data_IF_459232502954
#
_entry.id   IF_459232502954
#
_cell.length_a   1.000
_cell.length_b   1.000
_cell.length_c   1.000
_cell.angle_alpha   90.00
_cell.angle_beta   90.00
_cell.angle_gamma   90.00
#
_symmetry.space_group_name_H-M   'P 1'
#
loop_
_entity.id
_entity.type
_entity.pdbx_description
1 polymer ?
#
# COMPACT_ATOMS: atom_id res chain seq x y z
N UNK A 1 -0.09 -28.12 6.35
CA UNK A 1 0.49 -27.69 7.23
C UNK A 1 -0.43 -26.09 6.73
N UNK A 2 -1.51 -25.76 7.09
CA UNK A 2 -1.67 -24.50 6.63
C UNK A 2 -0.47 -22.90 6.51
N UNK A 3 0.22 -22.68 5.14
CA UNK A 3 0.95 -21.46 5.23
C UNK A 3 0.86 -20.21 6.39
N UNK A 4 -0.31 -20.06 6.70
CA UNK A 4 -1.03 -18.82 7.46
C UNK A 4 -0.96 -19.34 8.78
N UNK A 5 -0.87 -20.81 9.41
CA UNK A 5 -0.27 -21.17 10.60
C UNK A 5 1.37 -20.90 10.94
N UNK A 6 2.43 -21.26 10.26
CA UNK A 6 3.80 -21.12 9.92
C UNK A 6 4.30 -19.67 9.95
N UNK A 7 3.17 -18.83 9.45
CA UNK A 7 3.54 -17.22 9.64
C UNK A 7 3.45 -16.72 10.93
N UNK A 8 2.58 -17.48 11.66
CA UNK A 8 1.63 -17.10 13.40
C UNK A 8 2.80 -17.88 14.10
N UNK A 9 3.46 -18.99 13.60
CA UNK A 9 4.39 -19.34 14.94
C UNK A 9 5.48 -18.68 14.20
N UNK A 10 5.95 -18.06 13.42
CA UNK A 10 7.31 -17.26 13.53
C UNK A 10 7.26 -15.93 14.10
N UNK A 11 6.21 -15.54 14.08
CA UNK A 11 6.03 -14.27 14.17
C UNK A 11 5.65 -14.69 15.97
N UNK A 12 5.68 -15.57 16.71
CA UNK A 12 5.37 -15.91 18.33
C UNK A 12 6.65 -16.04 19.14
N UNK A 13 7.68 -17.33 18.03
CA UNK A 13 8.76 -17.87 18.07
C UNK A 13 9.88 -16.89 18.79
N UNK A 14 10.12 -15.60 18.77
CA UNK A 14 11.26 -14.57 19.67
C UNK A 14 10.72 -13.89 20.69
N UNK A 15 9.27 -14.23 20.76
CA UNK A 15 8.79 -13.94 22.07
C UNK A 15 8.90 -15.13 23.34
N UNK A 16 8.73 -16.24 22.88
CA UNK A 16 8.73 -17.52 23.53
C UNK A 16 10.10 -17.51 24.03
N UNK A 17 10.93 -17.42 23.06
CA UNK A 17 12.54 -17.41 23.37
C UNK A 17 13.38 -16.61 24.37
N UNK A 18 12.39 -14.83 24.18
CA UNK A 18 12.90 -14.14 25.10
C UNK A 18 12.08 -14.24 26.54
N UNK A 19 11.06 -14.46 26.37
CA UNK A 19 10.42 -15.25 27.99
C UNK A 19 11.50 -16.51 28.87
N UNK A 20 11.64 -17.78 27.46
CA UNK A 20 12.38 -18.30 28.39
C UNK A 20 13.87 -17.95 29.04
N UNK A 21 14.59 -16.84 28.00
CA UNK A 21 15.69 -16.83 28.50
C UNK A 21 15.91 -16.00 29.76
N UNK A 22 14.53 -15.11 29.97
CA UNK A 22 14.26 -14.46 31.62
C UNK A 22 14.10 -15.41 31.99
N UNK A 23 13.16 -16.36 32.19
CA UNK A 23 13.01 -17.66 33.41
C UNK A 23 14.75 -17.51 33.58
N UNK A 24 15.24 -18.79 32.62
CA UNK A 24 16.26 -18.54 32.84
C UNK A 24 17.18 -18.54 33.97
N UNK A 25 17.60 -16.78 33.42
CA UNK A 25 18.13 -15.76 33.88
C UNK A 25 18.09 -15.66 35.82
N UNK A 26 16.10 -15.29 35.67
CA UNK A 26 15.32 -15.42 36.88
C UNK A 26 16.12 -16.68 38.01
N UNK A 27 15.87 -18.15 37.29
CA UNK A 27 16.39 -19.00 37.85
C UNK A 27 17.79 -19.34 38.27
N UNK A 28 18.76 -18.95 37.95
CA UNK A 28 20.29 -18.95 37.81
C UNK A 28 20.50 -17.91 38.97
N UNK A 29 19.77 -17.05 39.07
CA UNK A 29 19.86 -15.93 40.32
C UNK A 29 19.26 -16.21 41.27
N UNK A 30 18.32 -17.04 41.47
CA UNK A 30 17.45 -17.83 42.65
C UNK A 30 18.68 -18.91 43.27
N UNK A 31 19.96 -18.64 43.75
CA UNK A 31 20.53 -19.56 44.69
C UNK A 31 20.17 -20.25 45.48
N UNK A 32 20.16 -21.32 45.85
CA UNK A 32 19.51 -22.16 46.91
C UNK A 32 18.77 -21.97 48.07
N UNK A 33 18.20 -21.31 48.96
CA UNK A 33 17.66 -20.98 49.90
C UNK A 33 18.40 -21.10 51.04
N UNK A 34 19.49 -20.23 51.56
CA UNK A 34 19.64 -20.32 53.08
C UNK A 34 18.83 -19.65 53.93
N UNK A 35 18.33 -20.63 54.74
CA UNK A 35 17.82 -20.00 55.74
C UNK A 35 18.55 -18.76 56.31
N UNK A 36 18.33 -17.40 56.70
CA UNK A 36 18.63 -16.45 57.66
C UNK A 36 17.92 -16.34 58.85
N UNK A 37 19.00 -16.48 59.62
CA UNK A 37 18.25 -16.31 61.25
C UNK A 37 19.50 -14.79 61.94
N UNK A 38 18.37 -14.29 62.12
CA UNK A 38 18.81 -12.49 62.22
C UNK A 38 18.54 -13.06 63.85
N UNK A 39 20.13 -13.35 64.13
CA UNK A 39 21.03 -13.36 65.06
C UNK A 39 21.48 -12.16 65.67
N UNK A 40 21.48 -11.71 66.69
CA UNK A 40 22.78 -10.66 66.95
C UNK A 40 24.00 -11.20 67.27
N UNK A 41 25.30 -10.26 67.47
CA UNK A 41 26.27 -10.79 67.36
C UNK A 41 26.69 -11.52 68.61
N UNK A 42 26.30 -11.65 70.14
CA UNK A 42 26.58 -11.79 71.07
C UNK A 42 26.15 -13.72 71.06
N UNK A 43 24.75 -13.48 70.19
CA UNK A 43 23.99 -14.72 70.57
C UNK A 43 24.83 -15.70 69.25
N UNK A 44 25.81 -15.19 68.53
CA UNK A 44 26.40 -15.90 67.86
C UNK A 44 27.95 -16.12 68.40
N UNK A 45 28.34 -15.36 68.89
CA UNK A 45 30.01 -15.79 69.71
C UNK A 45 29.29 -17.03 70.70
N UNK A 46 27.99 -16.84 71.67
CA UNK A 46 27.15 -17.98 72.49
C UNK A 46 27.35 -19.28 71.79
N UNK A 47 27.03 -19.53 71.09
CA UNK A 47 26.87 -20.85 70.18
C UNK A 47 28.35 -21.08 69.71
N UNK A 48 29.50 -20.19 69.42
CA UNK A 48 30.74 -20.88 69.85
C UNK A 48 31.41 -21.68 71.15
N UNK A 49 31.00 -20.44 71.83
CA UNK A 49 31.17 -20.73 73.38
C UNK A 49 31.26 -21.89 74.21
N UNK A 50 29.56 -22.24 74.01
CA UNK A 50 28.38 -23.53 74.07
C UNK A 50 28.93 -24.16 73.65
N UNK A 51 29.96 -24.53 72.32
CA UNK A 51 30.36 -25.74 71.86
C UNK A 51 29.54 -26.28 70.58
N UNK A 52 28.32 -25.86 70.60
CA UNK A 52 26.79 -25.64 69.70
C UNK A 52 26.99 -26.08 68.30
N UNK A 53 28.35 -25.78 67.82
CA UNK A 53 28.57 -25.71 65.75
C UNK A 53 29.59 -27.07 66.03
N UNK A 54 28.97 -27.54 64.69
CA UNK A 54 29.24 -28.70 64.03
C UNK A 54 30.70 -28.01 63.41
N UNK A 55 30.47 -26.88 61.98
CA UNK A 55 31.12 -26.57 61.55
C UNK A 55 31.14 -25.18 61.19
N UNK A 56 31.60 -24.37 60.72
CA UNK A 56 32.13 -22.97 60.18
C UNK A 56 33.17 -23.10 58.89
N UNK A 57 32.74 -21.84 57.90
CA UNK A 57 33.92 -21.49 57.17
C UNK A 57 33.38 -19.59 57.56
N UNK A 58 34.64 -19.53 57.53
CA UNK A 58 35.00 -17.41 57.56
C UNK A 58 35.49 -16.86 56.20
N UNK A 59 34.62 -16.37 55.47
CA UNK A 59 35.43 -15.61 54.35
C UNK A 59 35.97 -14.14 55.08
N UNK A 60 37.57 -14.46 54.87
CA UNK A 60 38.33 -13.10 56.02
C UNK A 60 37.98 -11.70 55.28
N UNK A 61 37.65 -11.64 53.83
CA UNK A 61 37.56 -10.27 53.38
C UNK A 61 35.98 -9.86 53.19
N UNK A 62 35.36 -10.52 53.69
CA UNK A 62 33.67 -10.36 53.37
C UNK A 62 33.21 -10.34 54.15
N UNK A 63 33.27 -11.14 55.49
CA UNK A 63 32.98 -10.83 57.02
C UNK A 63 32.02 -12.35 57.12
N UNK A 64 31.79 -12.62 55.91
CA UNK A 64 30.74 -14.00 55.38
C UNK A 64 30.72 -15.08 56.34
N UNK A 65 30.04 -15.59 57.27
CA UNK A 65 30.10 -16.80 58.39
C UNK A 65 29.06 -17.74 57.77
N UNK A 66 29.47 -18.81 57.45
CA UNK A 66 28.29 -19.66 57.11
C UNK A 66 28.63 -20.63 58.27
N UNK A 67 28.01 -21.06 59.38
CA UNK A 67 27.95 -22.51 60.21
C UNK A 67 26.96 -23.47 60.27
N UNK A 68 27.14 -24.66 60.57
CA UNK A 68 26.08 -25.24 61.31
C UNK A 68 26.09 -25.80 62.69
N UNK A 69 24.66 -25.86 63.47
CA UNK A 69 24.38 -26.49 64.52
C UNK A 69 24.37 -28.02 64.63
N UNK A 70 24.49 -28.23 65.93
CA UNK A 70 24.51 -29.91 66.21
C UNK A 70 22.86 -30.18 66.18
N UNK A 71 23.43 -31.27 65.58
CA UNK A 71 21.62 -31.92 65.30
C UNK A 71 20.57 -31.17 63.98
N UNK A 72 21.46 -30.43 63.78
CA UNK A 72 20.84 -29.33 62.27
C UNK A 72 21.61 -29.42 60.98
N UNK A 73 20.87 -30.42 60.06
CA UNK A 73 21.96 -30.29 58.85
C UNK A 73 21.86 -28.97 57.83
N UNK A 74 21.29 -27.85 58.21
CA UNK A 74 20.62 -26.74 57.70
C UNK A 74 22.38 -25.63 58.13
N UNK A 75 22.50 -25.49 56.45
CA UNK A 75 23.82 -24.40 56.72
C UNK A 75 23.21 -22.49 56.94
N UNK A 76 23.51 -22.39 57.97
CA UNK A 76 23.15 -20.89 58.64
C UNK A 76 24.10 -20.09 57.83
N UNK A 77 23.31 -18.47 57.40
CA UNK A 77 24.65 -17.40 57.31
C UNK A 77 24.17 -15.86 58.14
N UNK A 78 25.79 -15.78 58.18
CA UNK A 78 25.62 -14.54 59.40
C UNK A 78 26.55 -13.60 58.98
N UNK A 79 27.04 -12.67 58.86
CA UNK A 79 27.65 -11.19 58.56
C UNK A 79 28.52 -10.73 60.04
N UNK A 80 29.68 -11.10 60.15
CA UNK A 80 30.45 -10.70 61.25
C UNK A 80 30.81 -9.03 61.07
N UNK A 81 30.36 -8.29 61.80
CA UNK A 81 30.45 -7.16 62.10
C UNK A 81 31.69 -7.02 61.48
N UNK A 82 33.13 -7.61 62.43
CA UNK A 82 33.90 -7.20 62.31
C UNK A 82 34.84 -8.79 62.05
N UNK A 83 36.04 -8.75 61.32
CA UNK A 83 36.53 -10.33 61.60
C UNK A 83 37.65 -10.76 62.39
N UNK A 84 38.49 -9.37 62.92
CA UNK A 84 39.47 -9.67 63.90
C UNK A 84 39.09 -9.94 65.28
N UNK A 85 37.77 -9.26 65.51
CA UNK A 85 36.72 -8.89 66.28
C UNK A 85 36.61 -10.58 66.67
N UNK A 86 35.31 -11.19 65.80
CA UNK A 86 34.91 -12.49 65.97
C UNK A 86 36.13 -13.33 66.04
N UNK A 87 37.24 -13.53 65.33
CA UNK A 87 38.28 -14.26 65.52
C UNK A 87 38.77 -14.34 67.08
N UNK A 88 38.97 -12.90 67.63
CA UNK A 88 39.34 -12.99 68.68
C UNK A 88 38.67 -13.73 69.92
N UNK A 89 37.01 -13.15 69.85
CA UNK A 89 35.94 -13.66 70.72
C UNK A 89 35.91 -14.99 70.46
N UNK A 90 36.55 -15.86 69.08
CA UNK A 90 35.66 -17.26 69.03
C UNK A 90 37.20 -18.38 69.09
N UNK A 91 38.11 -18.01 68.77
CA UNK A 91 39.06 -18.42 68.03
C UNK A 91 39.43 -19.47 69.60
N UNK A 92 39.81 -18.98 70.71
CA UNK A 92 40.23 -19.32 71.65
C UNK A 92 39.49 -20.80 72.53
N UNK A 93 38.20 -20.40 72.15
CA UNK A 93 37.00 -21.11 72.90
C UNK A 93 36.87 -22.09 71.83
N UNK A 94 36.84 -22.11 70.79
CA UNK A 94 37.07 -23.42 69.55
C UNK A 94 38.60 -24.11 69.63
N UNK A 95 39.18 -23.70 69.94
CA UNK A 95 40.80 -24.69 70.15
C UNK A 95 40.10 -24.96 71.34
N UNK A 96 40.05 -24.58 73.26
CA UNK A 96 40.09 -25.01 73.71
C UNK A 96 38.79 -26.12 74.00
N UNK A 97 37.61 -26.12 72.96
CA UNK A 97 36.35 -27.01 72.72
C UNK A 97 37.17 -28.33 72.47
N UNK A 98 37.89 -27.92 71.20
CA UNK A 98 38.69 -28.87 70.38
C UNK A 98 39.53 -29.92 71.10
N UNK A 99 40.16 -29.39 71.81
CA UNK A 99 41.26 -30.31 73.45
C UNK A 99 40.57 -31.32 73.97
N UNK A 100 39.46 -30.76 74.39
CA UNK A 100 38.61 -31.22 75.17
C UNK A 100 38.16 -31.99 74.90
N UNK A 101 37.40 -32.75 73.51
CA UNK A 101 36.55 -32.81 72.92
C UNK A 101 36.70 -33.96 71.60
N UNK A 102 37.82 -34.65 71.49
CA UNK A 102 38.46 -34.96 70.40
C UNK A 102 37.81 -35.58 69.30
N UNK A 103 36.98 -36.52 69.64
CA UNK A 103 35.90 -37.50 69.11
C UNK A 103 34.75 -36.48 68.51
N UNK A 104 34.77 -35.29 68.80
CA UNK A 104 33.93 -34.33 68.21
C UNK A 104 33.99 -33.19 68.24
N UNK A 105 35.31 -32.64 67.16
CA UNK A 105 36.00 -31.34 67.05
C UNK A 105 35.05 -30.11 66.26
N UNK A 106 35.16 -29.08 66.47
CA UNK A 106 34.39 -27.98 65.26
C UNK A 106 35.15 -28.06 64.43
N UNK A 107 34.61 -28.10 63.05
CA UNK A 107 35.47 -27.89 61.92
C UNK A 107 35.23 -26.54 61.96
N UNK A 108 36.77 -26.12 61.46
CA UNK A 108 36.84 -24.74 60.49
C UNK A 108 37.36 -24.25 59.78
N UNK A 109 37.19 -23.41 58.70
CA UNK A 109 38.19 -23.34 57.87
C UNK A 109 37.76 -21.77 57.35
N UNK A 110 39.32 -21.23 57.32
CA UNK A 110 39.09 -19.20 56.34
C UNK A 110 39.86 -19.45 55.09
N UNK A 111 38.42 -18.97 54.90
CA UNK A 111 38.77 -18.52 53.21
C UNK A 111 39.32 -17.30 52.95
N UNK A 112 40.39 -16.93 52.63
CA UNK A 112 41.22 -15.84 52.18
C UNK A 112 39.89 -15.68 50.84
N UNK A 113 39.50 -14.27 50.94
CA UNK A 113 38.52 -13.67 49.91
C UNK A 113 39.04 -13.89 48.50
N UNK A 114 38.51 -14.53 47.65
CA UNK A 114 38.82 -14.52 46.27
C UNK A 114 38.30 -12.93 45.63
N UNK A 115 38.76 -12.47 45.04
CA UNK A 115 38.33 -11.34 44.30
C UNK A 115 37.22 -11.90 43.41
N UNK A 116 35.70 -11.68 44.35
CA UNK A 116 34.57 -11.26 43.26
C UNK A 116 34.96 -10.90 42.12
N UNK A 117 35.18 -11.83 40.93
CA UNK A 117 35.38 -11.15 39.56
C UNK A 117 34.51 -10.41 39.15
N UNK A 118 34.97 -9.22 38.98
CA UNK A 118 34.34 -7.71 38.53
C UNK A 118 33.34 -8.49 37.32
N UNK A 119 33.60 -8.76 36.53
CA UNK A 119 33.32 -9.56 35.53
C UNK A 119 32.15 -10.98 35.49
N UNK A 120 32.27 -11.64 36.87
CA UNK A 120 30.84 -12.38 37.67
C UNK A 120 29.69 -11.63 37.83
N UNK A 121 29.97 -10.18 38.09
CA UNK A 121 28.32 -9.37 37.82
C UNK A 121 28.38 -8.35 36.73
N UNK A 122 29.31 -7.93 36.40
CA UNK A 122 28.86 -7.30 34.62
C UNK A 122 28.74 -8.07 33.44
N UNK A 123 29.10 -9.06 33.62
CA UNK A 123 29.01 -9.97 31.96
C UNK A 123 27.37 -10.53 32.08
N UNK A 124 26.72 -10.77 32.53
CA UNK A 124 24.97 -10.62 32.91
C UNK A 124 24.89 -9.49 32.17
N UNK A 125 25.20 -8.36 32.90
CA UNK A 125 24.19 -7.64 32.14
C UNK A 125 24.79 -6.76 31.04
N UNK A 126 25.77 -7.02 30.41
CA UNK A 126 26.49 -6.88 29.24
C UNK A 126 25.72 -7.65 28.32
N UNK A 127 25.51 -9.41 28.67
CA UNK A 127 25.23 -9.62 27.48
C UNK A 127 23.44 -9.98 27.77
N UNK A 128 22.86 -9.27 28.58
CA UNK A 128 21.54 -8.97 28.29
C UNK A 128 21.07 -7.17 27.56
N UNK A 129 21.93 -6.77 28.23
CA UNK A 129 22.35 -5.61 27.17
C UNK A 129 22.54 -5.71 25.72
N UNK A 130 23.42 -6.65 25.18
CA UNK A 130 23.17 -6.80 24.02
C UNK A 130 22.27 -7.71 23.20
N UNK A 131 22.02 -8.20 23.66
CA UNK A 131 20.38 -9.28 23.78
C UNK A 131 19.15 -8.07 23.28
N UNK A 132 19.12 -7.19 24.25
CA UNK A 132 18.17 -6.14 24.11
C UNK A 132 18.27 -5.19 22.78
N UNK A 133 19.74 -4.68 22.72
CA UNK A 133 19.91 -3.63 21.88
C UNK A 133 19.29 -4.64 20.32
N UNK A 134 20.02 -5.80 20.10
CA UNK A 134 19.83 -6.87 18.90
C UNK A 134 18.70 -6.98 18.56
N UNK A 135 17.67 -6.88 19.83
CA UNK A 135 16.30 -7.14 20.04
C UNK A 135 15.68 -5.49 19.02
N UNK A 136 15.77 -4.97 19.62
CA UNK A 136 15.83 -3.41 19.33
C UNK A 136 15.81 -3.04 17.59
N UNK A 137 17.08 -3.29 17.65
CA UNK A 137 18.23 -3.11 15.86
C UNK A 137 17.59 -4.13 15.02
N UNK A 138 16.91 -5.48 15.73
CA UNK A 138 15.85 -6.42 14.91
C UNK A 138 14.42 -5.95 14.22
N UNK A 139 13.58 -4.70 15.51
CA UNK A 139 12.44 -4.82 15.40
C UNK A 139 12.65 -3.28 14.72
N UNK A 140 13.69 -2.25 14.97
CA UNK A 140 13.67 -1.07 14.24
C UNK A 140 13.70 -1.67 12.54
N UNK A 141 14.50 -2.60 12.20
CA UNK A 141 14.81 -3.07 10.57
C UNK A 141 13.12 -3.55 10.28
N UNK A 142 12.81 -4.28 10.98
CA UNK A 142 11.40 -4.63 10.75
C UNK A 142 10.57 -3.75 10.16
N UNK A 143 10.18 -3.11 11.12
CA UNK A 143 9.75 -1.49 11.67
C UNK A 143 9.21 -0.52 10.10
N UNK A 144 11.01 -0.30 9.75
CA UNK A 144 11.14 0.41 8.72
C UNK A 144 10.85 -0.64 7.27
N UNK A 145 10.79 -1.63 6.85
CA UNK A 145 9.79 -2.02 6.20
C UNK A 145 8.80 -2.05 6.12
N UNK A 146 7.86 -2.00 7.03
CA UNK A 146 6.45 -1.68 7.03
C UNK A 146 6.22 -0.42 7.04
N UNK A 147 6.94 0.65 7.61
CA UNK A 147 6.39 2.37 7.23
C UNK A 147 6.83 2.72 6.36
N UNK A 148 7.83 2.27 5.13
CA UNK A 148 8.36 2.48 3.99
C UNK A 148 7.48 1.90 2.99
N UNK A 149 6.54 0.67 3.54
CA UNK A 149 5.26 0.25 2.45
C UNK A 149 4.31 1.31 2.77
N UNK A 150 3.73 1.69 4.26
CA UNK A 150 2.79 2.67 4.66
C UNK A 150 2.79 3.61 3.89
N UNK A 151 3.99 4.55 4.09
CA UNK A 151 4.73 6.02 3.73
C UNK A 151 4.36 6.09 1.90
N UNK A 152 4.99 4.79 1.16
CA UNK A 152 4.49 4.82 -0.17
C UNK A 152 3.27 4.51 -0.61
N UNK A 153 2.73 4.12 0.02
CA UNK A 153 1.05 3.66 0.12
C UNK A 153 0.56 5.38 0.46
N UNK A 154 0.71 5.73 1.23
CA UNK A 154 0.81 7.40 1.45
C UNK A 154 0.65 8.42 0.35
N UNK A 155 2.07 7.82 0.05
CA UNK A 155 3.11 8.98 -1.23
C UNK A 155 1.81 8.14 -2.49
N UNK A 156 1.43 7.15 -2.73
CA UNK A 156 0.72 6.73 -3.40
C UNK A 156 -0.82 7.13 -3.89
N UNK A 157 -1.22 8.12 -2.62
CA UNK A 157 -2.73 8.52 -3.24
C UNK A 157 -2.47 9.22 -4.00
N UNK A 158 -1.67 10.15 -4.01
CA UNK A 158 -1.68 11.52 -5.28
C UNK A 158 -1.08 10.96 -6.44
N UNK A 159 -0.93 9.71 -7.03
CA UNK A 159 -0.56 8.97 -8.23
C UNK A 159 -1.58 8.80 -8.69
N UNK A 160 -2.30 9.23 -9.84
CA UNK A 160 -3.23 9.16 -11.19
C UNK A 160 -3.01 7.60 -11.53
N UNK A 161 -4.15 6.88 -11.17
CA UNK A 161 -4.45 5.94 -11.08
C UNK A 161 -4.54 4.95 -13.00
N UNK A 162 -3.76 5.95 -13.92
CA UNK A 162 -3.88 5.88 -15.07
C UNK A 162 -3.75 4.54 -15.71
N UNK A 163 -4.85 4.67 -16.65
CA UNK A 163 -5.19 2.74 -17.86
C UNK A 163 -3.75 3.17 -18.80
N UNK A 164 -2.60 2.77 -18.42
CA UNK A 164 -1.99 2.88 -20.23
C UNK A 164 -2.31 1.76 -20.65
N UNK A 165 -2.29 2.16 -21.98
CA UNK A 165 -2.83 1.35 -23.13
C UNK A 165 -1.83 0.65 -24.06
N UNK A 166 -0.44 0.11 -23.27
CA UNK A 166 0.91 0.03 -24.40
C UNK A 166 0.66 -1.21 -24.50
N UNK A 167 0.00 -2.33 -23.74
CA UNK A 167 0.17 -3.55 -23.94
C UNK A 167 -1.18 -4.07 -24.38
N UNK A 168 -1.81 -3.65 -24.57
CA UNK A 168 -3.12 -3.95 -25.41
C UNK A 168 -3.04 -4.95 -26.67
N UNK A 169 -3.05 -6.74 -27.03
CA UNK A 169 -3.35 -6.90 -27.78
C UNK A 169 -4.09 -6.80 -28.86
N UNK A 170 -5.11 -5.83 -28.33
CA UNK A 170 -6.33 -5.31 -29.77
C UNK A 170 -6.29 -3.92 -29.37
N UNK A 171 -5.33 -3.49 -30.65
CA UNK A 171 -5.48 -1.75 -30.20
C UNK A 171 -6.48 -1.46 -31.20
N UNK A 172 -7.41 -0.67 -30.94
CA UNK A 172 -8.55 -0.29 -31.76
C UNK A 172 -8.15 1.07 -32.49
N UNK A 173 -8.61 0.43 -33.92
CA UNK A 173 -8.59 1.41 -34.96
C UNK A 173 -9.37 2.19 -35.49
N UNK A 174 -9.56 3.13 -36.88
CA UNK A 174 -10.85 3.59 -36.88
C UNK A 174 -11.51 2.24 -37.94
N UNK A 175 -11.25 0.85 -38.04
CA UNK A 175 -11.55 0.50 -38.88
C UNK A 175 -12.71 -0.61 -37.92
N UNK A 176 -12.07 -0.40 -36.65
CA UNK A 176 -13.23 -0.83 -35.32
C UNK A 176 -14.47 0.64 -35.11
N UNK A 177 -14.17 1.82 -35.32
CA UNK A 177 -14.94 2.42 -35.40
C UNK A 177 -16.00 2.95 -36.60
N UNK A 178 -17.30 2.21 -36.72
CA UNK A 178 -18.50 2.20 -37.55
C UNK A 178 -19.04 3.38 -37.90
N UNK A 179 -19.79 4.13 -38.80
CA UNK A 179 -20.10 5.53 -38.75
C UNK A 179 -19.07 6.62 -38.58
N UNK A 180 -19.22 8.20 -38.38
CA UNK A 180 -18.74 8.84 -37.59
C UNK A 180 -17.57 9.58 -38.87
N UNK A 181 -17.93 9.25 -39.94
CA UNK A 181 -17.33 9.38 -41.06
C UNK A 181 -16.55 10.97 -41.14
N UNK A 182 -17.24 11.03 -40.77
CA UNK A 182 -16.41 13.30 -40.71
C UNK A 182 -15.72 13.36 -40.05
N UNK A 183 -16.11 13.17 -38.64
CA UNK A 183 -15.13 12.95 -37.33
C UNK A 183 -13.68 12.41 -37.76
N UNK A 184 -13.97 11.03 -38.30
CA UNK A 184 -12.48 10.76 -38.30
C UNK A 184 -11.95 11.48 -39.41
N UNK A 185 -12.44 12.05 -40.21
CA UNK A 185 -11.74 12.43 -41.26
C UNK A 185 -10.99 14.04 -40.85
N UNK A 186 -12.29 14.45 -39.94
CA UNK A 186 -11.10 15.66 -39.23
C UNK A 186 -9.94 14.88 -38.00
N UNK A 187 -10.19 13.59 -37.57
CA UNK A 187 -8.95 13.53 -36.29
C UNK A 187 -8.25 12.77 -37.20
N UNK A 188 -7.98 12.46 -38.49
CA UNK A 188 -6.75 12.03 -39.73
C UNK A 188 -5.82 13.15 -39.33
N UNK A 189 -6.18 14.26 -39.34
CA UNK A 189 -5.16 15.38 -39.68
C UNK A 189 -4.16 15.06 -37.95
N UNK A 190 -4.57 14.62 -37.04
CA UNK A 190 -4.07 14.41 -35.45
C UNK A 190 -3.22 13.29 -35.78
N UNK A 191 -3.83 12.56 -36.36
CA UNK A 191 -3.07 11.08 -36.41
C UNK A 191 -2.04 10.91 -37.40
N UNK A 192 -2.05 12.24 -38.17
CA UNK A 192 -0.84 12.26 -39.80
C UNK A 192 0.33 12.91 -38.57
N UNK A 193 -0.34 14.24 -37.99
CA UNK A 193 0.54 14.49 -37.31
C UNK A 193 1.92 13.56 -35.96
N UNK A 194 0.65 12.73 -35.46
CA UNK A 194 1.37 12.01 -34.33
C UNK A 194 2.32 10.79 -35.11
N UNK A 195 1.88 10.62 -36.06
CA UNK A 195 3.18 9.95 -36.77
C UNK A 195 4.26 10.21 -37.74
N UNK A 196 4.33 11.46 -38.43
CA UNK A 196 4.98 12.19 -38.54
C UNK A 196 5.17 13.88 -38.15
N UNK A 197 5.50 14.21 -37.19
CA UNK A 197 5.42 15.42 -35.97
C UNK A 197 6.81 16.54 -37.08
N UNK A 198 7.68 16.38 -37.77
CA UNK A 198 8.73 17.14 -38.29
C UNK A 198 7.89 17.64 -39.81
N UNK A 199 7.63 16.79 -40.69
CA UNK A 199 6.34 17.52 -41.45
C UNK A 199 5.45 19.08 -41.33
N UNK A 200 5.02 18.81 -40.04
CA UNK A 200 4.24 20.03 -39.50
C UNK A 200 5.10 21.38 -39.12
N UNK A 201 6.32 20.53 -38.46
CA UNK A 201 7.51 21.91 -37.73
C UNK A 201 8.20 22.57 -39.08
N UNK A 202 8.36 21.77 -39.99
CA UNK A 202 9.54 22.31 -41.02
C UNK A 202 8.44 23.47 -41.78
N UNK A 203 7.62 23.42 -42.09
CA UNK A 203 6.24 24.62 -42.59
C UNK A 203 6.17 25.45 -41.46
N UNK A 204 6.13 25.34 -40.03
CA UNK A 204 5.79 26.32 -38.90
C UNK A 204 4.26 26.07 -38.98
N UNK A 205 4.17 24.72 -39.03
CA UNK A 205 2.30 24.47 -38.35
C UNK A 205 1.71 24.51 -36.86
N UNK A 206 1.25 25.32 -36.58
CA UNK A 206 0.71 25.09 -35.25
C UNK A 206 -0.41 23.87 -35.45
N UNK A 207 0.01 22.82 -34.23
CA UNK A 207 -1.22 21.58 -34.08
C UNK A 207 -2.01 21.74 -32.91
N UNK A 208 -3.42 21.62 -33.12
CA UNK A 208 -4.06 21.88 -31.88
C UNK A 208 -3.48 21.31 -30.69
N UNK A 209 -3.70 21.62 -29.51
CA UNK A 209 -2.57 20.95 -28.32
C UNK A 209 -4.08 20.03 -27.65
N UNK A 210 -5.38 20.59 -27.67
CA UNK A 210 -6.38 19.66 -27.30
C UNK A 210 -7.76 19.60 -28.42
N UNK A 211 -8.40 18.46 -28.22
CA UNK A 211 -9.36 18.21 -28.90
C UNK A 211 -10.56 17.85 -27.91
N UNK A 212 -11.43 18.18 -28.52
CA UNK A 212 -12.48 18.06 -27.51
C UNK A 212 -13.94 17.60 -28.21
N UNK A 213 -13.79 16.09 -27.53
CA UNK A 213 -14.99 15.76 -28.42
C UNK A 213 -16.76 15.93 -27.79
N UNK A 214 -17.47 16.52 -28.50
CA UNK A 214 -19.03 16.80 -27.62
C UNK A 214 -19.75 15.85 -28.42
N UNK A 215 -20.88 15.16 -27.56
CA UNK A 215 -22.00 14.91 -28.09
C UNK A 215 -22.92 13.97 -27.35
N UNK A 216 -23.75 13.25 -27.37
CA UNK A 216 -24.50 12.78 -26.76
C UNK A 216 -24.12 11.64 -26.31
N UNK A 217 -24.75 11.17 -24.48
CA UNK A 217 -24.09 9.75 -24.31
C UNK A 217 -24.01 9.09 -25.22
N UNK A 218 -23.31 7.26 -25.39
CA UNK A 218 -23.18 6.27 -25.70
C UNK A 218 -22.78 6.80 -27.53
N UNK A 219 -22.63 7.63 -28.06
CA UNK A 219 -22.35 8.19 -29.55
C UNK A 219 -20.54 7.49 -29.47
N UNK A 220 -20.13 7.18 -28.72
CA UNK A 220 -18.64 6.61 -29.14
C UNK A 220 -17.24 7.34 -29.27
N UNK A 221 -17.70 8.38 -28.58
CA UNK A 221 -16.62 9.51 -27.71
C UNK A 221 -15.20 8.67 -27.41
N UNK A 222 -15.51 8.07 -26.45
CA UNK A 222 -13.83 7.15 -25.75
C UNK A 222 -13.83 5.87 -26.98
N UNK A 223 -14.21 5.75 -27.56
CA UNK A 223 -14.01 4.66 -28.69
C UNK A 223 -12.89 5.32 -29.72
N UNK A 224 -13.29 6.75 -30.32
CA UNK A 224 -12.94 7.33 -31.45
C UNK A 224 -11.70 7.99 -30.55
N UNK A 225 -11.41 8.15 -29.73
CA UNK A 225 -9.92 8.51 -29.06
C UNK A 225 -8.87 7.68 -28.55
N UNK A 226 -9.65 6.50 -28.34
CA UNK A 226 -8.71 4.99 -28.41
C UNK A 226 -8.44 4.80 -30.17
N UNK A 227 -9.10 4.89 -30.94
CA UNK A 227 -8.73 4.37 -32.50
C UNK A 227 -7.91 5.44 -32.89
N UNK A 228 -8.15 6.80 -32.59
CA UNK A 228 -6.97 7.94 -32.84
C UNK A 228 -5.54 7.29 -32.60
N UNK A 229 -5.74 6.55 -31.09
CA UNK A 229 -4.15 6.53 -30.56
C UNK A 229 -3.94 5.31 -31.48
N UNK A 230 -4.81 3.92 -31.41
CA UNK A 230 -4.21 2.86 -32.55
C UNK A 230 -3.74 3.01 -33.57
N UNK A 231 -4.55 4.15 -33.95
CA UNK A 231 -4.01 4.74 -35.89
C UNK A 231 -2.83 4.53 -35.76
N UNK A 232 -2.42 5.90 -35.19
CA UNK A 232 -1.48 6.35 -34.92
C UNK A 232 -0.03 5.67 -34.02
N UNK A 233 -0.58 4.59 -33.53
CA UNK A 233 0.57 3.81 -33.11
C UNK A 233 1.13 4.29 -31.80
N UNK A 234 0.39 5.25 -31.00
CA UNK A 234 0.96 6.26 -29.62
C UNK A 234 0.70 5.26 -28.10
N UNK A 235 1.19 5.52 -27.30
CA UNK A 235 0.97 5.38 -26.06
C UNK A 235 -0.33 6.50 -25.74
N UNK A 236 -2.08 5.80 -25.48
CA UNK A 236 -2.60 6.24 -24.32
C UNK A 236 -3.21 6.39 -23.54
N UNK A 237 -3.21 6.96 -22.63
CA UNK A 237 -3.46 7.56 -21.01
C UNK A 237 -4.28 7.90 -21.08
N UNK A 238 -5.78 7.20 -20.59
CA UNK A 238 -7.06 7.24 -20.17
C UNK A 238 -7.43 7.51 -18.45
N UNK A 239 -8.28 8.51 -18.18
CA UNK A 239 -8.26 9.24 -16.42
C UNK A 239 -9.72 9.41 -17.13
N UNK A 240 -10.84 9.06 -15.74
CA UNK A 240 -12.10 9.79 -16.08
C UNK A 240 -11.61 11.44 -15.11
N UNK A 241 -12.34 12.40 -15.38
CA UNK A 241 -12.70 13.75 -14.84
C UNK A 241 -13.02 13.59 -13.47
N UNK A 242 -13.78 12.30 -13.23
CA UNK A 242 -14.22 12.21 -12.29
C UNK A 242 -13.25 11.60 -10.95
N UNK A 243 -12.21 11.24 -11.46
CA UNK A 243 -10.96 10.75 -10.96
C UNK A 243 -10.26 11.63 -10.33
N UNK A 244 -10.19 12.58 -10.70
CA UNK A 244 -9.42 13.69 -10.32
C UNK A 244 -10.57 15.01 -9.15
N UNK A 245 -11.30 14.13 -8.70
CA UNK A 245 -12.26 14.71 -8.03
C UNK A 245 -12.65 13.76 -6.30
N UNK A 246 -11.84 14.43 -5.42
CA UNK A 246 -11.44 14.01 -4.05
C UNK A 246 -11.42 14.78 -3.21
N UNK A 247 -12.08 14.45 -1.89
CA UNK A 247 -12.02 14.71 -0.29
C UNK A 247 -10.99 15.56 -0.05
N UNK A 248 -9.52 15.35 -0.48
CA UNK A 248 -8.82 16.02 -0.05
C UNK A 248 -8.25 17.12 -0.84
N UNK A 249 -7.91 18.06 -0.13
CA UNK A 249 -7.16 19.20 -1.09
C UNK A 249 -6.12 18.50 -1.72
N UNK A 250 -5.51 19.50 -2.93
CA UNK A 250 -4.67 18.68 -3.61
C UNK A 250 -3.99 17.99 -4.55
N UNK A 251 -5.16 16.87 -3.97
CA UNK A 251 -5.03 15.25 -4.90
C UNK A 251 -4.89 15.19 -5.71
N UNK A 252 -5.99 15.79 -6.28
CA UNK A 252 -7.02 16.05 -7.75
C UNK A 252 -6.05 16.83 -8.84
N UNK A 253 -5.42 17.75 -8.43
CA UNK A 253 -3.99 18.68 -8.84
C UNK A 253 -2.83 17.81 -9.12
N UNK A 254 -2.22 16.73 -7.98
CA UNK A 254 -1.07 16.41 -7.91
C UNK A 254 -1.41 15.06 -9.08
N UNK A 255 -2.68 14.62 -9.23
CA UNK A 255 -2.97 13.85 -10.32
C UNK A 255 -2.64 14.26 -12.11
N UNK A 256 -3.39 15.99 -11.86
CA UNK A 256 -3.07 15.66 -13.23
C UNK A 256 -1.78 16.14 -13.44
N UNK A 257 -0.54 16.69 -12.63
CA UNK A 257 0.90 16.90 -13.01
C UNK A 257 1.40 15.51 -12.89
N UNK A 258 0.89 14.32 -12.42
CA UNK A 258 1.43 13.16 -12.45
C UNK A 258 1.25 12.33 -14.15
N UNK A 259 0.31 12.60 -14.38
CA UNK A 259 -0.66 12.31 -15.76
C UNK A 259 0.37 12.44 -17.03
N UNK A 260 0.34 13.81 -16.55
CA UNK A 260 0.98 15.09 -17.82
C UNK A 260 2.61 14.66 -17.63
N UNK A 261 3.35 14.68 -16.89
CA UNK A 261 4.57 14.04 -16.70
C UNK A 261 5.04 12.57 -17.49
N UNK A 262 3.90 11.82 -17.04
CA UNK A 262 4.02 9.91 -17.71
C UNK A 262 3.85 10.57 -19.02
N UNK A 263 2.46 11.41 -19.43
CA UNK A 263 2.46 11.20 -21.14
C UNK A 263 3.80 12.49 -21.67
N UNK A 264 4.09 13.17 -21.10
CA UNK A 264 5.24 13.69 -22.18
C UNK A 264 7.16 12.71 -21.65
N UNK A 265 6.81 11.67 -20.46
CA UNK A 265 8.25 11.06 -20.87
C UNK A 265 7.98 10.22 -21.65
N UNK A 266 6.68 9.39 -22.33
CA UNK A 266 6.13 8.76 -23.35
C UNK A 266 5.96 9.49 -24.57
N UNK A 267 6.15 10.23 -25.17
CA UNK A 267 5.83 11.36 -26.18
C UNK A 267 6.63 10.52 -27.41
N UNK A 268 5.73 10.38 -28.40
CA UNK A 268 4.33 11.13 -28.82
C UNK A 268 3.50 10.22 -27.82
N UNK A 269 2.52 11.09 -27.49
CA UNK A 269 1.41 9.96 -26.42
C UNK A 269 0.11 10.77 -26.62
N UNK A 270 -1.36 10.23 -26.35
CA UNK A 270 -2.17 11.15 -26.14
C UNK A 270 -2.89 11.08 -24.57
N UNK A 271 -3.06 12.24 -24.15
CA UNK A 271 -4.08 11.90 -22.70
C UNK A 271 -5.28 11.91 -23.25
N UNK A 272 -6.46 10.87 -22.53
CA UNK A 272 -7.84 11.16 -23.07
C UNK A 272 -8.16 11.76 -21.21
N UNK A 273 -9.20 12.63 -21.22
CA UNK A 273 -9.71 13.00 -20.17
C UNK A 273 -11.24 12.57 -20.19
N UNK A 274 -11.89 11.39 -19.99
CA UNK A 274 -13.78 11.27 -20.26
C UNK A 274 -13.94 12.17 -19.00
N UNK A 275 -15.69 11.97 -19.67
CA UNK A 275 -16.52 13.43 -18.55
C UNK A 275 -15.36 14.42 -18.16
N UNK A 276 -14.89 15.40 -18.88
CA UNK A 276 -14.03 16.46 -18.58
C UNK A 276 -14.80 17.52 -17.25
N UNK A 277 -16.46 17.75 -17.75
CA UNK A 277 -17.42 18.28 -16.97
C UNK A 277 -17.19 18.26 -15.50
N UNK A 278 -16.82 16.88 -15.20
CA UNK A 278 -16.96 16.81 -13.71
C UNK A 278 -15.63 17.67 -12.98
N UNK A 279 -14.70 18.24 -13.70
CA UNK A 279 -13.38 18.72 -13.44
C UNK A 279 -13.71 20.39 -13.87
N UNK A 280 -13.98 20.27 -15.03
CA UNK A 280 -14.35 21.87 -16.11
C UNK A 280 -15.20 22.82 -15.71
N UNK A 281 -16.10 22.36 -15.08
CA UNK A 281 -17.53 22.97 -14.75
C UNK A 281 -17.36 24.53 -14.44
N UNK A 282 -18.01 25.60 -14.83
CA UNK A 282 -17.59 26.77 -15.06
C UNK A 282 -18.23 27.06 -13.59
N UNK A 283 -17.76 28.06 -12.85
CA UNK A 283 -17.67 29.00 -11.10
C UNK A 283 -19.33 28.77 -11.08
N UNK A 284 -20.05 28.68 -10.19
CA UNK A 284 -20.95 28.14 -9.59
C UNK A 284 -21.01 29.14 -8.23
N UNK A 285 -21.92 30.43 -7.74
CA UNK A 285 -22.22 30.77 -6.53
C UNK A 285 -22.66 30.09 -5.48
N UNK A 286 -21.77 29.18 -5.20
CA UNK A 286 -21.86 28.07 -4.01
C UNK A 286 -21.22 27.82 -2.92
N UNK A 287 -21.47 28.20 -1.71
CA UNK A 287 -20.69 27.95 -0.42
C UNK A 287 -20.51 25.71 -0.36
N UNK A 288 -19.21 26.02 -0.43
CA UNK A 288 -18.91 24.56 0.30
C UNK A 288 -17.29 23.92 -0.01
N UNK A 289 -16.99 22.97 1.00
CA UNK A 289 -15.77 23.19 0.70
C UNK A 289 -14.93 21.92 -0.77
N UNK A 290 -15.99 21.71 -1.06
CA UNK A 290 -15.91 21.12 -2.67
C UNK A 290 -15.60 21.56 -3.61
N UNK A 291 -15.54 22.77 -3.59
CA UNK A 291 -15.37 23.81 -4.69
C UNK A 291 -14.31 23.80 -4.94
N UNK A 292 -13.27 24.43 -3.71
CA UNK A 292 -11.66 24.82 -3.79
C UNK A 292 -11.23 23.97 -4.24
N UNK A 293 -11.29 21.91 -4.34
CA UNK A 293 -10.37 21.41 -4.78
C UNK A 293 -10.72 21.18 -6.21
N UNK A 294 -12.00 21.49 -6.80
CA UNK A 294 -11.79 21.23 -8.30
C UNK A 294 -11.67 21.59 -9.09
N UNK A 295 -11.73 23.66 -8.98
CA UNK A 295 -10.95 24.88 -9.15
C UNK A 295 -9.46 24.41 -8.72
N UNK A 296 -8.57 24.13 -7.82
CA UNK A 296 -6.98 23.91 -7.99
C UNK A 296 -6.84 22.88 -9.25
N UNK A 297 -7.95 21.85 -9.01
CA UNK A 297 -7.52 21.06 -9.93
C UNK A 297 -7.68 21.44 -11.34
N UNK A 298 -8.92 22.17 -11.65
CA UNK A 298 -9.00 22.87 -13.09
C UNK A 298 -8.25 24.01 -13.24
N UNK A 299 -7.97 24.58 -12.36
CA UNK A 299 -5.95 25.32 -12.22
C UNK A 299 -5.42 24.72 -12.77
N UNK A 300 -4.90 23.35 -12.14
CA UNK A 300 -3.76 22.86 -12.60
C UNK A 300 -3.37 22.13 -13.84
N UNK A 301 -4.80 21.51 -14.18
CA UNK A 301 -4.85 21.07 -15.86
C UNK A 301 -4.43 22.38 -16.94
N UNK A 302 -5.19 23.28 -16.94
CA UNK A 302 -4.73 24.42 -17.53
C UNK A 302 -3.23 24.86 -17.62
N UNK A 303 -3.05 25.12 -16.26
CA UNK A 303 -1.53 25.13 -16.03
C UNK A 303 -0.94 24.38 -17.48
N UNK A 304 -0.82 22.80 -16.79
CA UNK A 304 -0.34 21.89 -17.47
C UNK A 304 -0.35 21.83 -19.21
N UNK A 305 -1.30 22.13 -19.30
CA UNK A 305 -2.04 22.64 -20.64
C UNK A 305 -1.38 23.54 -21.67
N UNK A 306 -1.27 24.92 -20.95
CA UNK A 306 -0.16 26.13 -21.16
C UNK A 306 1.41 26.18 -21.32
N UNK A 307 1.68 24.56 -20.30
CA UNK A 307 3.15 24.45 -20.39
C UNK A 307 3.71 23.63 -21.04
N UNK A 308 2.72 23.18 -22.54
CA UNK A 308 3.77 22.40 -23.31
C UNK A 308 4.02 23.07 -24.34
N UNK A 309 5.07 22.83 -24.65
CA UNK A 309 5.87 23.69 -25.55
C UNK A 309 5.32 23.65 -27.21
N UNK A 310 5.11 24.05 -27.70
CA UNK A 310 5.10 23.96 -29.51
C UNK A 310 5.48 22.06 -29.74
N UNK A 311 4.78 21.58 -30.06
CA UNK A 311 5.08 20.13 -30.44
C UNK A 311 5.59 19.41 -29.79
N UNK A 312 5.51 19.34 -28.38
CA UNK A 312 5.94 18.19 -27.59
C UNK A 312 5.47 16.93 -28.06
N UNK A 313 4.86 16.47 -28.87
CA UNK A 313 4.39 15.66 -29.33
C UNK A 313 3.36 14.43 -28.21
N UNK A 314 2.47 15.72 -27.81
CA UNK A 314 1.28 15.22 -26.52
C UNK A 314 0.44 16.00 -26.83
N UNK A 315 -0.59 15.06 -27.27
CA UNK A 315 -2.09 15.61 -27.56
C UNK A 315 -3.27 15.10 -26.52
N UNK A 316 -3.68 15.83 -26.02
CA UNK A 316 -4.97 16.16 -24.74
C UNK A 316 -6.30 16.09 -25.45
N UNK A 317 -6.92 14.81 -25.54
CA UNK A 317 -8.44 14.42 -26.04
C UNK A 317 -9.05 15.06 -24.79
N UNK A 318 -10.83 15.24 -25.06
CA UNK A 318 -10.91 15.28 -23.28
C UNK A 318 -12.84 14.84 -24.49
N UNK A 319 -13.58 13.84 -23.29
CA UNK A 319 -15.03 14.01 -23.93
C UNK A 319 -15.73 14.65 -22.88
N UNK A 320 -17.42 14.94 -23.56
CA UNK A 320 -17.95 15.60 -22.82
C UNK A 320 -19.41 15.60 -23.51
N UNK A 321 -20.49 15.19 -22.23
CA UNK A 321 -21.86 15.12 -22.57
C UNK A 321 -22.29 16.64 -22.83
N UNK A 322 -22.17 17.74 -22.19
CA UNK A 322 -22.46 18.99 -21.82
C UNK A 322 -21.33 20.29 -22.35
N UNK A 323 -21.64 20.04 -23.05
CA UNK A 323 -20.24 21.51 -23.37
C UNK A 323 -20.94 22.67 -22.37
N UNK A 324 -22.06 22.96 -22.62
CA UNK A 324 -22.93 24.10 -21.48
C UNK A 324 -22.21 24.55 -20.73
N UNK A 325 -21.89 23.57 -19.56
CA UNK A 325 -21.38 23.83 -18.50
C UNK A 325 -19.95 23.92 -18.04
N UNK A 326 -19.05 23.86 -19.34
CA UNK A 326 -17.53 23.91 -19.12
C UNK A 326 -16.92 25.50 -19.44
N UNK A 327 -16.13 25.35 -18.20
CA UNK A 327 -15.19 26.87 -18.10
C UNK A 327 -14.59 27.37 -19.25
N UNK A 328 -15.16 28.58 -19.91
CA UNK A 328 -14.33 29.05 -21.08
C UNK A 328 -12.92 28.85 -21.12
N UNK A 329 -12.33 29.14 -20.04
CA UNK A 329 -10.93 29.11 -20.23
C UNK A 329 -10.66 27.84 -20.59
N UNK A 330 -11.06 26.11 -20.83
CA UNK A 330 -10.65 25.33 -21.15
C UNK A 330 -10.65 25.45 -23.04
N UNK A 331 -11.98 26.14 -23.65
CA UNK A 331 -11.95 26.37 -24.74
C UNK A 331 -10.80 27.63 -25.51
N UNK A 332 -10.06 28.51 -24.82
CA UNK A 332 -9.20 29.41 -24.99
C UNK A 332 -8.06 28.37 -26.14
N UNK A 333 -7.78 28.90 -27.51
CA UNK A 333 -6.62 28.78 -28.42
C UNK A 333 -5.68 28.47 -27.12
N UNK A 334 -5.21 27.52 -27.63
CA UNK A 334 -3.53 26.87 -26.92
C UNK A 334 -4.20 25.90 -25.96
N UNK A 335 -5.55 25.06 -26.27
CA UNK A 335 -5.97 24.33 -25.08
C UNK A 335 -7.00 23.46 -25.61
N UNK A 336 -8.59 23.17 -25.68
CA UNK A 336 -9.29 22.41 -26.50
C UNK A 336 -9.50 23.54 -27.51
N UNK A 337 -8.85 24.06 -28.47
CA UNK A 337 -8.79 24.53 -29.53
C UNK A 337 -9.68 24.11 -30.77
N UNK A 338 -9.32 22.45 -30.53
CA UNK A 338 -10.42 21.88 -31.86
C UNK A 338 -11.49 21.44 -30.94
N UNK A 339 -12.59 21.43 -31.61
CA UNK A 339 -14.13 21.12 -30.86
C UNK A 339 -14.38 20.22 -32.12
N UNK A 340 -14.76 18.69 -31.79
CA UNK A 340 -15.17 17.48 -32.48
C UNK A 340 -16.74 17.24 -32.26
N UNK A 341 -18.05 17.86 -32.59
CA UNK A 341 -19.35 16.99 -32.17
C UNK A 341 -19.36 15.51 -32.84
N UNK A 342 -19.78 14.42 -32.00
CA UNK A 342 -19.76 13.50 -32.62
C UNK A 342 -21.76 13.22 -31.90
N UNK A 343 -22.54 13.47 -33.39
CA UNK A 343 -23.78 13.31 -33.47
C UNK A 343 -24.07 12.23 -32.98
N UNK A 344 -25.75 11.54 -33.34
CA UNK A 344 -26.21 10.51 -33.50
C UNK A 344 -26.07 10.21 -34.81
N UNK A 345 -25.98 8.77 -35.21
CA UNK A 345 -25.21 8.20 -36.33
C UNK A 345 -26.38 8.45 -37.41
N UNK A 346 -26.23 8.77 -38.44
CA UNK A 346 -27.49 8.45 -39.79
C UNK A 346 -27.94 7.21 -39.91
N UNK A 347 -28.46 6.94 -40.99
CA UNK A 347 -29.39 5.67 -41.46
C UNK A 347 -27.62 4.51 -42.04
N UNK A 348 -26.98 5.05 -42.64
CA UNK A 348 -25.95 4.36 -43.06
C UNK A 348 -24.74 3.75 -41.72
N UNK A 349 -24.44 5.17 -40.83
CA UNK A 349 -24.08 4.51 -39.75
C UNK A 349 -24.68 3.76 -38.77
N UNK A 350 -25.65 3.33 -38.66
CA UNK A 350 -26.51 2.77 -37.58
C UNK A 350 -25.95 1.16 -38.30
N UNK A 351 -26.71 1.17 -39.63
CA UNK A 351 -26.41 -0.17 -40.73
C UNK A 351 -24.91 -0.64 -40.45
N UNK A 352 -24.01 0.06 -40.25
CA UNK A 352 -22.61 -0.08 -40.07
C UNK A 352 -22.00 -0.58 -38.55
N UNK A 353 -22.86 0.27 -37.35
CA UNK A 353 -22.36 0.02 -36.27
C UNK A 353 -23.31 -1.90 -35.92
N UNK A 354 -24.29 -1.62 -36.57
CA UNK A 354 -24.86 -2.80 -36.31
C UNK A 354 -24.31 -4.36 -37.00
N UNK A 355 -23.67 -3.92 -38.38
CA UNK A 355 -22.78 -5.13 -38.66
C UNK A 355 -21.48 -5.11 -37.78
N UNK A 356 -21.17 -4.21 -37.42
CA UNK A 356 -19.79 -4.21 -36.00
C UNK A 356 -20.60 -5.44 -34.72
N UNK A 357 -21.63 -4.94 -34.32
CA UNK A 357 -21.70 -5.43 -33.24
C UNK A 357 -22.85 -6.96 -33.74
N UNK A 358 -23.20 -6.94 -34.69
CA UNK A 358 -23.63 -8.56 -35.22
C UNK A 358 -22.20 -9.62 -34.91
N UNK A 359 -21.31 -9.30 -35.16
CA UNK A 359 -20.25 -9.81 -35.25
C UNK A 359 -20.30 -11.07 -34.23
N UNK A 360 -20.24 -12.01 -34.65
CA UNK A 360 -20.08 -13.32 -33.42
C UNK A 360 -21.45 -13.71 -32.77
N UNK A 361 -22.51 -13.25 -33.59
CA UNK A 361 -24.11 -13.99 -32.59
C UNK A 361 -24.40 -14.42 -34.10
N UNK A 362 -25.19 -15.21 -33.73
CA UNK A 362 -26.28 -16.24 -34.52
C UNK A 362 -27.36 -15.39 -35.65
N UNK A 363 -27.40 -14.20 -36.68
CA UNK A 363 -28.90 -14.10 -36.88
C UNK A 363 -29.77 -14.74 -38.12
N UNK A 364 -30.63 -14.81 -37.87
CA UNK A 364 -31.64 -15.54 -38.80
C UNK A 364 -31.46 -14.70 -40.12
N UNK A 365 -31.91 -15.96 -41.44
CA UNK A 365 -32.15 -15.14 -42.73
C UNK A 365 -33.15 -14.05 -43.00
N UNK A 366 -33.72 -13.88 -42.33
CA UNK A 366 -35.22 -13.00 -41.64
C UNK A 366 -34.70 -11.83 -41.43
N UNK A 367 -33.46 -11.64 -40.47
CA UNK A 367 -33.00 -10.69 -39.74
C UNK A 367 -32.44 -9.71 -41.16
N UNK A 368 -33.50 -8.07 -41.05
CA UNK A 368 -32.56 -7.00 -41.97
C UNK A 368 -32.18 -6.09 -41.12
N UNK A 369 -31.04 -5.88 -41.40
CA UNK A 369 -30.46 -4.85 -40.54
C UNK A 369 -30.70 -3.30 -41.20
N UNK A 370 -30.84 -3.23 -42.48
CA UNK A 370 -31.36 -2.17 -42.97
C UNK A 370 -32.62 -1.55 -42.89
N UNK A 371 -33.36 -2.17 -42.55
CA UNK A 371 -35.11 -2.59 -41.73
C UNK A 371 -34.72 -1.61 -40.33
N UNK A 372 -33.91 -2.61 -39.29
CA UNK A 372 -33.19 -2.22 -38.28
C UNK A 372 -32.91 -0.04 -38.16
N UNK A 373 -32.08 -0.64 -39.48
CA UNK A 373 -31.51 0.89 -38.52
C UNK A 373 -32.27 2.11 -39.40
N UNK A 374 -33.29 1.61 -40.24
CA UNK A 374 -34.09 2.98 -40.55
C UNK A 374 -35.17 3.01 -39.37
N UNK A 375 -35.62 1.71 -38.72
CA UNK A 375 -36.60 1.77 -37.38
C UNK A 375 -36.14 2.00 -36.08
N UNK A 376 -34.44 2.10 -35.89
CA UNK A 376 -33.06 2.69 -35.03
C UNK A 376 -33.48 4.36 -35.00
N UNK A 377 -34.48 5.26 -35.37
CA UNK A 377 -33.67 6.67 -35.93
C UNK A 377 -33.65 7.42 -34.11
N UNK A 378 -32.41 8.04 -33.93
CA UNK A 378 -32.40 8.25 -32.79
C UNK A 378 -31.05 7.68 -31.74
N UNK A 379 -31.25 6.26 -32.03
CA UNK A 379 -30.41 5.22 -31.34
C UNK A 379 -28.42 5.66 -31.51
N UNK A 380 -28.27 5.59 -30.50
CA UNK A 380 -26.84 5.74 -30.30
C UNK A 380 -25.94 4.47 -30.39
N UNK A 381 -24.84 4.10 -30.35
CA UNK A 381 -24.24 3.42 -30.48
C UNK A 381 -24.51 2.31 -29.56
N UNK A 382 -24.14 2.98 -28.61
CA UNK A 382 -24.48 1.83 -27.20
C UNK A 382 -25.64 1.24 -27.26
N UNK A 383 -26.66 1.96 -27.65
CA UNK A 383 -28.28 1.90 -27.83
C UNK A 383 -28.52 0.39 -28.66
N UNK A 384 -27.81 1.14 -30.09
CA UNK A 384 -27.90 -0.52 -31.23
C UNK A 384 -27.26 -1.75 -30.26
N UNK A 385 -26.04 -1.56 -29.76
CA UNK A 385 -25.25 -2.65 -29.20
C UNK A 385 -26.17 -2.99 -28.24
N UNK A 386 -26.97 -3.15 -27.44
CA UNK A 386 -28.05 -2.82 -26.53
C UNK A 386 -28.76 -3.91 -27.21
N UNK A 387 -29.61 -3.36 -28.08
CA UNK A 387 -30.72 -3.60 -28.75
C UNK A 387 -30.42 -5.52 -28.90
N UNK A 388 -29.05 -5.32 -29.65
CA UNK A 388 -28.32 -6.72 -30.65
C UNK A 388 -28.31 -7.83 -29.14
N UNK A 389 -27.70 -7.52 -28.21
CA UNK A 389 -27.84 -7.93 -26.91
C UNK A 389 -28.59 -8.53 -26.28
N UNK A 390 -29.76 -7.61 -26.38
CA UNK A 390 -31.08 -7.86 -25.45
C UNK A 390 -31.76 -9.23 -26.61
N UNK A 391 -31.94 -9.15 -28.18
CA UNK A 391 -32.01 -9.64 -29.14
C UNK A 391 -31.44 -11.08 -28.91
N UNK A 392 -30.62 -11.04 -28.38
CA UNK A 392 -29.62 -11.96 -28.17
C UNK A 392 -30.07 -12.85 -27.21
N UNK A 393 -29.93 -12.42 -26.04
CA UNK A 393 -30.36 -13.32 -24.34
C UNK A 393 -32.48 -13.55 -24.59
N UNK A 394 -33.05 -12.71 -25.45
CA UNK A 394 -34.45 -13.07 -25.78
C UNK A 394 -34.53 -14.78 -26.36
N UNK A 395 -33.38 -14.80 -27.65
CA UNK A 395 -33.24 -15.44 -28.16
C UNK A 395 -32.65 -16.93 -27.16
N UNK A 396 -31.94 -16.65 -26.32
CA UNK A 396 -31.51 -17.96 -25.54
C UNK A 396 -32.60 -18.07 -24.55
N UNK A 397 -33.60 -17.29 -24.10
CA UNK A 397 -34.39 -17.62 -22.89
C UNK A 397 -35.63 -18.45 -23.38
N UNK A 398 -35.53 -18.16 -24.76
CA UNK A 398 -36.55 -19.06 -25.64
C UNK A 398 -36.30 -19.89 -26.24
N UNK A 399 -35.18 -20.27 -25.73
CA UNK A 399 -34.03 -22.03 -26.63
C UNK A 399 -34.35 -21.71 -28.07
N UNK A 400 -33.83 -20.71 -28.65
CA UNK A 400 -34.15 -20.69 -30.32
C UNK A 400 -32.31 -20.72 -30.38
N UNK A 401 -32.01 -21.46 -31.82
CA UNK A 401 -30.60 -21.54 -32.28
C UNK A 401 -30.10 -20.36 -33.22
N UNK A 402 -31.20 -19.03 -33.12
CA UNK A 402 -30.47 -17.86 -33.56
C UNK A 402 -31.97 -16.34 -33.54
N UNK A 403 -31.01 -15.58 -33.58
CA UNK A 403 -32.01 -14.03 -33.65
C UNK A 403 -32.89 -14.42 -34.85
N UNK A 404 -33.92 -13.65 -34.68
CA UNK A 404 -35.06 -13.75 -35.33
C UNK A 404 -35.52 -12.08 -35.59
N UNK A 405 -36.41 -11.90 -36.46
CA UNK A 405 -36.55 -10.71 -36.82
C UNK A 405 -37.51 -10.28 -35.88
N UNK A 406 -38.72 -11.03 -35.69
CA UNK A 406 -39.29 -10.83 -34.24
C UNK A 406 -39.12 -10.17 -33.26
N UNK A 407 -37.68 -10.82 -32.67
CA UNK A 407 -37.25 -10.69 -31.69
C UNK A 407 -36.27 -9.39 -31.39
N UNK A 408 -35.90 -8.83 -32.55
CA UNK A 408 -35.32 -7.75 -32.73
C UNK A 408 -36.74 -6.51 -32.77
N UNK A 409 -38.12 -7.01 -33.26
CA UNK A 409 -39.08 -5.75 -32.84
C UNK A 409 -39.43 -5.69 -31.61
N UNK A 410 -39.61 -6.75 -31.04
CA UNK A 410 -39.99 -6.95 -29.62
C UNK A 410 -39.38 -5.81 -29.01
N UNK A 411 -37.72 -5.49 -29.28
CA UNK A 411 -37.33 -4.66 -28.39
C UNK A 411 -36.55 -3.45 -28.62
N UNK A 412 -37.04 -3.22 -30.56
CA UNK A 412 -37.14 -1.79 -30.79
C UNK A 412 -38.55 -0.97 -30.50
N UNK A 413 -39.16 -2.09 -30.05
CA UNK A 413 -40.62 -1.08 -29.48
C UNK A 413 -40.92 -0.96 -27.67
N UNK A 414 -39.81 -1.34 -27.39
CA UNK A 414 -39.51 -1.45 -25.70
C UNK A 414 -38.58 0.23 -25.68
N UNK A 415 -37.51 0.21 -26.61
CA UNK A 415 -36.89 1.81 -26.32
C UNK A 415 -37.50 3.31 -27.36
#
# INVERSE_FOLDING_TARGET
MNKNAKKKITAILPYIIISVAIILAISMLSGKETKKKDLKYYEVVELFENGSITSYELNLSSGALKYKIKGDDSVYKYSVPSVSIFVDDTHKDVMEYNKANPDSKIEFNYIAGSSYSMWTGILPMVITSLILFGFLFFMMRKSTQNVNNELNQTMMFGKAKVKMSKEQKNKKTFADVAGADEEKEELEEIVDFLKTPSKYNDIGARIPKGVLLVGPPGTGKTLLARAVAGEADVPFFSISGSDFVEMYVGVGASRVRDLFQQAKKNSPSIIFIDEIDAVGRHRGAGMGGGHDEREQTLNQLLVEMDGFGENEGVIVMAATNRRDILDPALLRPGRFDRQITVNYPDVKGRREILDVHAKGKPFGPDVDFDVIAKQTAGFTGADLENLLNEAALLTARNQKKAIKNILMQEQTDIY
#
